data_IF_672486925629
#
_entry.id   IF_672486925629
#
_cell.length_a   1.000
_cell.length_b   1.000
_cell.length_c   1.000
_cell.angle_alpha   90.00
_cell.angle_beta   90.00
_cell.angle_gamma   90.00
#
_symmetry.space_group_name_H-M   'P 1'
#
loop_
_entity.id
_entity.type
_entity.pdbx_description
1 polymer ?
#
# COMPACT_ATOMS: atom_id res chain seq x y z
N UNK A 1 -41.09 38.49 10.01
CA UNK A 1 -40.43 36.82 9.34
C UNK A 1 -40.65 37.04 8.50
N UNK A 2 -39.45 37.22 7.44
CA UNK A 2 -39.84 37.13 5.92
C UNK A 2 -39.14 35.57 5.20
N UNK A 3 -40.39 34.89 4.41
CA UNK A 3 -39.82 33.61 4.25
C UNK A 3 -39.39 33.83 3.35
N UNK A 4 -37.84 32.81 3.18
CA UNK A 4 -37.45 32.53 1.99
C UNK A 4 -38.23 31.25 1.01
N UNK A 5 -38.29 31.97 -0.43
CA UNK A 5 -39.57 31.14 -1.60
C UNK A 5 -38.22 30.28 -1.88
N UNK A 6 -38.72 28.90 -2.15
CA UNK A 6 -37.58 27.95 -2.21
C UNK A 6 -36.91 28.17 -3.90
N UNK A 7 -37.15 29.22 -4.50
CA UNK A 7 -36.85 29.06 -6.34
C UNK A 7 -35.79 30.05 -5.84
N UNK A 8 -35.72 31.19 -4.45
CA UNK A 8 -34.50 32.39 -4.28
C UNK A 8 -33.75 31.54 -3.23
N UNK A 9 -32.67 30.90 -3.01
CA UNK A 9 -31.63 30.45 -1.77
C UNK A 9 -31.18 31.87 -1.49
N UNK A 10 -31.18 32.88 -2.02
CA UNK A 10 -30.01 34.15 -1.99
C UNK A 10 -31.33 35.66 -1.88
N UNK A 11 -30.72 36.26 -0.31
CA UNK A 11 -31.66 37.37 0.01
C UNK A 11 -31.42 38.55 -0.90
N UNK A 12 -29.82 38.81 -2.07
CA UNK A 12 -29.99 39.91 -2.71
C UNK A 12 -28.97 38.89 -3.45
N UNK A 13 -28.87 39.65 -5.31
CA UNK A 13 -27.96 39.56 -5.92
C UNK A 13 -26.66 39.42 -5.58
N UNK A 14 -25.98 40.23 -4.32
CA UNK A 14 -24.51 40.56 -3.84
C UNK A 14 -24.44 39.12 -3.37
N UNK A 15 -25.11 38.49 -2.46
CA UNK A 15 -25.44 37.46 -1.37
C UNK A 15 -24.81 36.26 -2.03
N UNK A 16 -25.43 36.08 -3.21
CA UNK A 16 -25.93 34.99 -4.53
C UNK A 16 -24.03 34.98 -5.12
N UNK A 17 -23.52 36.07 -5.58
CA UNK A 17 -22.36 36.34 -5.94
C UNK A 17 -20.95 35.54 -4.77
N UNK A 18 -21.60 36.18 -3.77
CA UNK A 18 -20.76 36.40 -2.45
C UNK A 18 -20.29 34.94 -2.11
N UNK A 19 -21.79 34.04 -2.21
CA UNK A 19 -21.68 32.61 -1.94
C UNK A 19 -20.80 31.48 -3.13
N UNK A 20 -21.14 32.49 -4.48
CA UNK A 20 -20.63 31.46 -6.04
C UNK A 20 -19.07 31.65 -5.53
N UNK A 21 -18.49 33.33 -5.15
CA UNK A 21 -17.10 33.24 -5.11
C UNK A 21 -16.16 32.92 -3.79
N UNK A 22 -17.31 32.35 -2.67
CA UNK A 22 -16.66 31.36 -1.71
C UNK A 22 -16.57 29.95 -2.30
N UNK A 23 -17.19 29.50 -2.83
CA UNK A 23 -17.61 27.96 -3.14
C UNK A 23 -16.38 27.72 -4.38
N UNK A 24 -16.54 28.46 -5.10
CA UNK A 24 -15.07 28.54 -6.39
C UNK A 24 -13.55 28.57 -5.48
N UNK A 25 -13.40 29.57 -4.47
CA UNK A 25 -12.59 29.64 -3.85
C UNK A 25 -12.32 27.96 -3.00
N UNK A 26 -13.43 27.41 -2.24
CA UNK A 26 -13.22 26.13 -1.81
C UNK A 26 -13.21 24.98 -2.20
N UNK A 27 -13.30 24.97 -3.83
CA UNK A 27 -13.21 24.26 -4.66
C UNK A 27 -11.58 23.91 -5.07
N UNK A 28 -11.45 25.16 -4.83
CA UNK A 28 -9.66 25.31 -5.35
C UNK A 28 -8.89 24.52 -4.32
N UNK A 29 -9.27 25.15 -3.05
CA UNK A 29 -8.82 23.94 -1.69
C UNK A 29 -8.88 22.98 -1.64
N UNK A 30 -10.05 22.77 -1.78
CA UNK A 30 -10.52 21.21 -1.67
C UNK A 30 -9.60 20.25 -2.87
N UNK A 31 -9.09 20.56 -3.97
CA UNK A 31 -8.56 19.85 -5.46
C UNK A 31 -7.24 20.39 -4.88
N UNK A 32 -6.36 20.81 -4.21
CA UNK A 32 -5.34 21.21 -3.65
C UNK A 32 -4.88 19.99 -2.79
N UNK A 33 -5.58 19.80 -1.79
CA UNK A 33 -5.92 19.36 -1.20
C UNK A 33 -6.19 17.77 -1.25
N UNK A 34 -6.71 17.30 -2.10
CA UNK A 34 -6.89 16.08 -2.92
C UNK A 34 -5.89 15.72 -3.47
N UNK A 35 -5.28 16.68 -4.03
CA UNK A 35 -3.98 16.08 -4.63
C UNK A 35 -2.22 16.02 -3.82
N UNK A 36 -2.31 16.25 -2.65
CA UNK A 36 -1.61 16.12 -1.65
C UNK A 36 -1.32 15.22 -1.23
N UNK A 37 -2.93 14.77 -0.58
CA UNK A 37 -2.95 13.21 -0.48
C UNK A 37 -2.16 12.63 -0.77
N UNK A 38 -2.42 12.32 -1.90
CA UNK A 38 -2.09 10.70 -2.62
C UNK A 38 -0.01 11.05 -3.25
N UNK A 39 0.58 11.61 -2.53
CA UNK A 39 2.06 11.57 -3.02
C UNK A 39 2.43 10.75 -1.64
N UNK A 40 2.92 9.39 -1.73
CA UNK A 40 3.01 8.84 -0.28
C UNK A 40 4.64 8.71 -0.57
N UNK A 41 4.65 9.43 0.87
CA UNK A 41 6.16 9.18 1.48
C UNK A 41 7.13 8.23 0.91
N UNK A 42 8.32 8.92 0.51
CA UNK A 42 9.11 7.86 0.36
C UNK A 42 9.53 7.04 0.96
N UNK A 43 9.78 5.59 0.60
CA UNK A 43 10.19 4.41 1.56
C UNK A 43 11.31 4.07 2.11
N UNK A 44 11.03 4.50 3.18
CA UNK A 44 12.69 4.62 4.11
C UNK A 44 13.47 3.00 4.11
N UNK A 45 12.44 2.18 4.01
CA UNK A 45 13.18 0.77 3.37
C UNK A 45 13.89 0.62 2.80
N UNK A 46 15.02 -0.22 3.21
CA UNK A 46 16.86 -0.24 2.60
C UNK A 46 15.87 -1.43 1.17
N UNK A 47 16.12 -1.16 -0.11
CA UNK A 47 16.31 -1.64 -1.23
C UNK A 47 16.46 -3.33 -0.55
N UNK A 48 15.52 -4.38 -0.77
CA UNK A 48 16.60 -5.49 -1.34
C UNK A 48 17.81 -5.98 -1.72
N UNK A 49 18.53 -6.41 -1.29
CA UNK A 49 20.09 -6.61 -1.71
C UNK A 49 19.99 -8.08 -1.84
N UNK A 50 19.61 -8.79 -3.22
CA UNK A 50 19.76 -10.09 -3.51
C UNK A 50 21.54 -10.57 -2.88
N UNK A 51 21.84 -11.90 -1.96
CA UNK A 51 22.98 -12.36 -1.97
C UNK A 51 23.17 -12.89 -3.26
N UNK A 52 24.59 -13.89 -3.06
CA UNK A 52 25.34 -14.28 -4.10
C UNK A 52 24.89 -15.66 -4.52
N UNK A 53 23.89 -16.25 -3.81
CA UNK A 53 23.94 -17.68 -3.84
C UNK A 53 22.75 -17.44 -5.03
N UNK A 54 23.36 -18.34 -5.89
CA UNK A 54 22.64 -18.74 -7.20
C UNK A 54 21.31 -20.03 -6.84
N UNK A 55 20.15 -19.89 -7.97
CA UNK A 55 18.95 -20.73 -7.20
C UNK A 55 19.46 -21.88 -7.10
N UNK A 56 20.91 -22.66 -8.00
CA UNK A 56 21.39 -23.85 -8.17
C UNK A 56 21.63 -24.45 -6.67
N UNK A 57 22.25 -23.30 -5.81
CA UNK A 57 22.78 -23.78 -4.72
C UNK A 57 21.90 -24.23 -3.62
N UNK A 58 20.51 -23.11 -3.81
CA UNK A 58 19.51 -23.44 -2.76
C UNK A 58 19.04 -24.74 -3.26
N UNK A 59 18.96 -25.19 -4.55
CA UNK A 59 17.83 -26.90 -4.92
C UNK A 59 19.11 -27.38 -4.58
N UNK A 60 20.24 -27.49 -4.82
CA UNK A 60 21.37 -28.73 -4.13
C UNK A 60 21.09 -28.66 -2.39
N UNK A 61 20.79 -27.64 -2.22
CA UNK A 61 20.98 -27.43 -0.67
C UNK A 61 19.32 -28.13 0.32
N UNK A 62 18.47 -27.68 -0.33
CA UNK A 62 16.93 -28.82 -0.07
C UNK A 62 17.42 -30.36 -0.73
N UNK A 63 18.00 -30.22 -1.85
CA UNK A 63 18.28 -31.95 -1.99
C UNK A 63 19.29 -32.70 -1.09
N UNK A 64 20.31 -31.83 -0.89
CA UNK A 64 20.93 -32.60 0.49
C UNK A 64 19.96 -32.71 1.58
N UNK A 65 18.88 -31.76 2.08
CA UNK A 65 18.53 -32.00 3.37
C UNK A 65 17.23 -32.81 3.60
N UNK A 66 16.82 -33.15 2.20
CA UNK A 66 15.79 -33.88 2.16
C UNK A 66 15.45 -34.87 0.77
N UNK A 67 17.11 -35.36 0.84
CA UNK A 67 16.93 -36.37 -0.46
C UNK A 67 16.49 -36.01 -2.03
N UNK A 68 15.13 -35.21 -1.69
CA UNK A 68 14.47 -34.43 -3.35
C UNK A 68 14.54 -32.64 -3.29
N UNK A 69 14.57 -32.46 -4.23
CA UNK A 69 14.21 -30.88 -4.44
C UNK A 69 12.46 -30.81 -3.91
N UNK A 70 12.39 -30.08 -2.81
CA UNK A 70 10.70 -30.07 -2.23
C UNK A 70 10.52 -28.72 -2.25
N UNK A 71 9.13 -28.10 -2.42
CA UNK A 71 8.51 -26.86 -2.66
C UNK A 71 8.42 -26.62 -0.93
N UNK A 72 8.58 -25.10 -1.09
CA UNK A 72 8.07 -24.38 0.12
C UNK A 72 7.10 -25.10 1.07
N UNK A 73 5.50 -25.36 0.32
CA UNK A 73 4.66 -25.94 1.47
C UNK A 73 5.16 -27.23 1.90
N UNK A 74 5.77 -28.38 1.06
CA UNK A 74 6.33 -29.87 1.45
C UNK A 74 6.75 -29.32 2.49
N UNK A 75 8.09 -28.66 2.59
CA UNK A 75 8.93 -28.69 3.87
C UNK A 75 7.91 -27.51 4.74
N UNK A 76 7.21 -27.46 4.73
CA UNK A 76 6.36 -26.48 5.97
C UNK A 76 5.59 -27.84 6.74
N UNK A 77 4.97 -28.47 5.91
CA UNK A 77 4.19 -29.74 6.09
C UNK A 77 5.02 -30.72 6.79
N UNK A 78 6.28 -31.06 6.63
CA UNK A 78 7.09 -31.74 6.81
C UNK A 78 7.49 -31.34 8.70
N UNK A 79 8.26 -30.27 8.44
CA UNK A 79 8.32 -29.63 9.81
C UNK A 79 7.14 -29.08 10.73
N UNK A 80 5.57 -29.31 10.53
CA UNK A 80 4.62 -29.49 11.42
C UNK A 80 4.47 -30.58 11.64
N UNK A 81 4.81 -32.14 10.83
CA UNK A 81 4.70 -33.23 11.12
C UNK A 81 5.74 -33.83 12.01
N UNK A 82 7.04 -33.05 12.04
CA UNK A 82 8.08 -33.33 12.67
C UNK A 82 8.48 -32.42 14.26
N UNK A 83 7.66 -32.09 14.19
CA UNK A 83 7.58 -30.89 15.31
C UNK A 83 9.03 -30.11 15.52
N UNK A 84 10.03 -29.75 14.17
CA UNK A 84 10.88 -29.62 13.97
C UNK A 84 10.89 -28.23 13.42
N UNK A 85 11.27 -26.59 13.74
CA UNK A 85 11.31 -25.85 12.95
C UNK A 85 11.91 -25.87 11.19
N UNK A 86 10.97 -24.92 10.88
CA UNK A 86 11.47 -24.95 9.20
C UNK A 86 12.54 -24.52 8.45
N UNK A 87 13.43 -24.98 8.11
CA UNK A 87 14.97 -25.12 7.92
C UNK A 87 14.86 -24.02 6.92
N UNK A 88 15.63 -22.52 6.92
CA UNK A 88 15.41 -21.58 6.32
C UNK A 88 16.92 -21.45 5.23
N UNK A 89 16.84 -21.70 3.66
CA UNK A 89 17.79 -21.89 2.81
C UNK A 89 17.72 -20.29 2.71
N UNK A 90 18.43 -19.51 3.11
CA UNK A 90 18.82 -17.95 2.38
C UNK A 90 20.04 -17.88 1.54
N UNK A 91 19.90 -16.84 0.68
CA UNK A 91 21.16 -16.44 0.18
C UNK A 91 21.88 -15.60 1.10
N UNK A 92 22.31 -16.04 2.34
CA UNK A 92 23.14 -15.16 3.26
C UNK A 92 24.55 -14.91 1.88
N UNK A 93 24.65 -13.93 1.61
CA UNK A 93 26.15 -13.02 1.17
C UNK A 93 26.62 -12.40 2.69
#
# INVERSE_FOLDING_TARGET
MKKNNPLHPFASKKDARMAFDQSAAARVVAQFNFNRRYKRSASEKKAYKPGNIGPSVIATAIKNAYGRILSRRERKQIAERTGQPVQKFYARG
#
